data_IF_737123723371
#
_entry.id   IF_737123723371
#
_cell.length_a   1.000
_cell.length_b   1.000
_cell.length_c   1.000
_cell.angle_alpha   90.00
_cell.angle_beta   90.00
_cell.angle_gamma   90.00
#
_symmetry.space_group_name_H-M   'P 1'
#
loop_
_entity.id
_entity.type
_entity.pdbx_description
1 polymer ?
#
# COMPACT_ATOMS: atom_id res chain seq x y z
N UNK A 1 -4.97 8.29 -5.76
CA UNK A 1 -5.34 7.02 -4.98
C UNK A 1 -6.58 6.54 -5.74
N UNK A 2 -6.85 6.49 -6.96
CA UNK A 2 -7.90 6.14 -7.53
C UNK A 2 -8.43 4.41 -7.49
N UNK A 3 -7.78 3.61 -7.61
CA UNK A 3 -7.68 2.18 -7.61
C UNK A 3 -7.18 1.62 -6.61
N UNK A 4 -6.03 1.89 -5.55
CA UNK A 4 -5.15 1.23 -4.89
C UNK A 4 -6.50 0.37 -3.87
N UNK A 5 -6.46 -0.23 -3.89
CA UNK A 5 -7.40 -1.48 -2.48
C UNK A 5 -7.93 -2.34 -3.56
N UNK A 6 -8.02 -2.02 -4.93
CA UNK A 6 -9.56 -2.82 -5.37
C UNK A 6 -8.55 -4.11 -6.39
N UNK A 7 -7.18 -4.41 -6.19
CA UNK A 7 -6.13 -5.20 -6.75
C UNK A 7 -5.67 -4.84 -8.28
N UNK A 8 -5.71 -4.15 -8.70
CA UNK A 8 -5.41 -3.11 -10.09
C UNK A 8 -6.94 -3.89 -11.12
N UNK A 9 -8.36 -4.32 -10.80
CA UNK A 9 -9.38 -4.44 -11.17
C UNK A 9 -9.32 -2.70 -12.63
N UNK A 10 -9.47 -3.65 -13.63
CA UNK A 10 -9.80 -3.00 -15.32
C UNK A 10 -11.30 -2.04 -15.00
N UNK A 11 -11.09 -1.35 -15.88
CA UNK A 11 -12.29 -0.19 -15.63
C UNK A 11 -12.39 1.27 -15.64
N UNK A 12 -13.60 1.23 -15.90
CA UNK A 12 -13.53 3.16 -15.69
C UNK A 12 -14.27 3.28 -13.72
N UNK A 13 -13.63 4.31 -13.15
CA UNK A 13 -13.98 4.65 -12.00
C UNK A 13 -14.17 6.09 -11.67
N UNK A 14 -15.08 6.43 -10.92
CA UNK A 14 -15.13 7.90 -10.57
C UNK A 14 -14.62 8.53 -9.32
N UNK A 15 -13.05 9.40 -9.26
CA UNK A 15 -12.49 9.91 -8.59
C UNK A 15 -12.79 11.42 -8.43
N UNK A 16 -14.02 12.01 -7.48
CA UNK A 16 -14.51 12.54 -7.11
C UNK A 16 -15.68 13.49 -8.88
N UNK A 17 -15.61 13.94 -9.14
CA UNK A 17 -16.19 14.76 -10.70
C UNK A 17 -15.27 14.17 -11.75
N UNK A 18 -14.28 13.56 -11.27
CA UNK A 18 -13.31 12.80 -12.62
C UNK A 18 -13.45 11.34 -12.69
N UNK A 19 -13.86 11.35 -14.18
CA UNK A 19 -13.83 9.73 -14.57
C UNK A 19 -12.81 9.20 -15.42
N UNK A 20 -11.93 7.92 -14.44
CA UNK A 20 -11.00 7.78 -14.33
C UNK A 20 -11.09 6.16 -15.06
N UNK A 21 -10.30 5.73 -16.34
CA UNK A 21 -9.96 4.74 -16.98
C UNK A 21 -8.53 4.00 -16.18
N UNK A 22 -8.98 2.58 -16.02
CA UNK A 22 -7.81 1.92 -15.72
C UNK A 22 -8.22 0.66 -17.13
N UNK A 23 -6.56 0.05 -17.65
CA UNK A 23 -6.34 -0.52 -18.58
C UNK A 23 -5.19 -1.45 -18.92
N UNK A 24 -5.32 -2.66 -18.94
CA UNK A 24 -4.32 -3.66 -19.29
C UNK A 24 -2.93 -3.29 -18.21
N UNK A 25 -3.32 -3.10 -16.79
CA UNK A 25 -2.36 -2.70 -15.46
C UNK A 25 -1.55 -1.70 -15.56
N UNK A 26 -2.29 -0.80 -16.27
CA UNK A 26 -1.26 0.35 -16.70
C UNK A 26 -2.02 1.33 -15.76
N UNK A 27 -1.63 2.74 -15.51
CA UNK A 27 -1.52 4.07 -14.56
C UNK A 27 -3.20 4.53 -14.86
N UNK A 28 -3.86 4.72 -13.64
CA UNK A 28 -5.44 5.25 -14.26
C UNK A 28 -5.17 6.69 -14.82
N UNK A 29 -5.89 7.09 -15.69
CA UNK A 29 -5.68 8.06 -16.84
C UNK A 29 -7.29 8.71 -16.60
N UNK A 30 -7.17 9.93 -17.55
CA UNK A 30 -8.43 10.59 -17.94
C UNK A 30 -8.51 10.56 -19.03
N UNK A 31 -9.87 11.16 -19.78
CA UNK A 31 -9.81 10.81 -20.99
C UNK A 31 -8.53 11.83 -22.20
N UNK A 32 -7.87 12.28 -21.55
CA UNK A 32 -7.11 13.29 -21.69
C UNK A 32 -5.65 12.95 -21.68
N UNK A 33 -5.52 11.25 -21.34
CA UNK A 33 -4.08 10.74 -21.45
C UNK A 33 -3.68 11.13 -20.04
N UNK A 34 -4.23 12.57 -18.87
CA UNK A 34 -3.17 12.40 -17.52
C UNK A 34 -3.27 11.36 -16.83
N UNK A 35 -1.84 10.95 -16.10
CA UNK A 35 -2.23 10.16 -14.73
C UNK A 35 -3.54 10.71 -13.76
N UNK A 36 -3.95 9.84 -13.28
CA UNK A 36 -5.13 10.56 -12.38
C UNK A 36 -4.86 9.81 -11.05
N UNK A 37 -4.13 9.13 -10.39
CA UNK A 37 -3.36 8.12 -9.54
C UNK A 37 -2.73 7.48 -10.01
N UNK A 38 -3.54 6.31 -9.08
CA UNK A 38 -2.09 5.06 -9.17
C UNK A 38 -3.09 3.71 -8.52
N UNK A 39 -2.68 2.31 -9.40
CA UNK A 39 -3.42 1.29 -8.45
C UNK A 39 -2.51 0.47 -7.52
N UNK A 40 -0.86 1.06 -7.84
CA UNK A 40 -0.09 0.51 -6.90
C UNK A 40 -0.36 0.24 -5.38
N UNK A 41 -0.17 -0.93 -4.81
CA UNK A 41 -0.51 -1.44 -3.30
C UNK A 41 0.45 -0.63 -2.62
N UNK A 42 0.72 -0.53 -1.39
CA UNK A 42 1.47 -0.47 -0.13
C UNK A 42 2.53 -1.34 -0.17
N UNK A 43 2.64 -2.74 -0.50
CA UNK A 43 3.44 -3.75 -0.48
C UNK A 43 3.98 -3.51 -1.99
N UNK A 44 3.48 -3.54 -2.85
CA UNK A 44 4.53 -3.17 -4.02
C UNK A 44 5.33 -1.72 -3.81
N UNK A 45 4.86 -1.09 -3.53
CA UNK A 45 5.77 0.67 -3.14
C UNK A 45 6.95 0.56 -2.48
N UNK A 46 6.83 -0.72 -1.18
CA UNK A 46 7.94 -1.41 -0.02
C UNK A 46 8.62 -1.89 -1.55
N UNK A 47 8.39 -3.16 -2.39
CA UNK A 47 8.74 -3.97 -2.97
C UNK A 47 9.90 -3.34 -4.09
N UNK A 48 8.99 -2.29 -4.51
CA UNK A 48 9.25 -1.21 -5.60
C UNK A 48 10.99 -0.86 -5.23
N UNK A 49 10.57 0.10 -4.27
CA UNK A 49 12.09 1.00 -3.38
C UNK A 49 12.82 0.33 -3.22
N UNK A 50 12.53 -1.19 -2.66
CA UNK A 50 13.65 -2.28 -2.05
C UNK A 50 14.77 -2.07 -3.86
N UNK A 51 13.87 -2.83 -4.15
CA UNK A 51 14.52 -3.49 -5.80
C UNK A 51 15.05 -2.03 -6.76
N UNK A 52 15.15 -0.72 -6.35
CA UNK A 52 16.15 0.67 -6.67
C UNK A 52 16.98 0.54 -5.49
N UNK A 53 17.31 -0.46 -4.75
CA UNK A 53 18.63 -0.53 -4.02
C UNK A 53 18.40 0.32 -2.42
N UNK A 54 17.21 0.79 -2.31
CA UNK A 54 16.48 1.34 -0.79
C UNK A 54 16.61 0.28 -0.25
N UNK A 55 17.66 0.64 1.59
CA UNK A 55 17.79 -0.67 2.34
C UNK A 55 16.57 -0.41 2.67
N UNK A 56 16.20 -2.12 2.90
CA UNK A 56 14.62 -2.77 3.40
C UNK A 56 13.49 -2.22 4.63
N UNK A 57 14.77 -1.87 5.62
CA UNK A 57 14.26 -1.05 6.95
C UNK A 57 14.13 0.22 6.37
N UNK A 58 14.45 0.89 4.97
CA UNK A 58 13.91 2.50 4.50
C UNK A 58 12.76 2.47 4.27
N UNK A 59 12.90 1.19 3.48
CA UNK A 59 11.60 1.01 2.14
C UNK A 59 10.11 0.76 3.46
N UNK A 60 10.20 0.08 4.28
CA UNK A 60 10.07 0.10 5.18
C UNK A 60 9.15 1.31 6.17
N UNK A 61 10.46 1.71 6.94
CA UNK A 61 9.69 2.99 7.19
C UNK A 61 9.11 4.41 6.48
N UNK A 62 9.66 4.08 5.05
CA UNK A 62 8.95 5.08 4.17
C UNK A 62 7.64 5.14 4.41
N UNK A 63 7.50 3.55 4.59
CA UNK A 63 5.34 3.26 4.44
C UNK A 63 4.91 2.89 6.26
N UNK A 64 5.57 3.37 7.07
CA UNK A 64 5.35 2.99 8.31
C UNK A 64 5.50 4.41 9.25
N UNK A 65 6.87 4.12 9.96
CA UNK A 65 7.12 5.18 10.80
C UNK A 65 7.27 6.75 10.70
N UNK A 66 7.79 6.77 9.03
CA UNK A 66 7.76 8.34 8.57
C UNK A 66 6.30 9.08 8.35
N UNK A 67 5.49 8.14 7.40
CA UNK A 67 3.92 8.88 8.25
C UNK A 67 3.18 8.96 8.87
N UNK A 68 3.46 8.33 10.19
CA UNK A 68 3.30 8.19 11.35
C UNK A 68 3.91 9.32 11.94
N UNK A 69 4.98 9.72 11.79
CA UNK A 69 5.60 11.05 12.64
C UNK A 69 5.22 11.92 12.06
N UNK A 70 5.67 12.01 10.27
CA UNK A 70 4.54 13.04 9.98
C UNK A 70 3.13 13.59 10.39
N UNK A 71 2.35 12.77 10.86
CA UNK A 71 0.88 12.91 11.29
C UNK A 71 1.12 13.01 12.82
N UNK A 72 1.86 13.11 13.66
CA UNK A 72 2.28 13.19 14.98
C UNK A 72 1.94 12.01 15.70
N UNK A 73 1.52 10.87 14.99
CA UNK A 73 0.90 9.27 15.40
C UNK A 73 1.83 8.80 16.24
N UNK A 74 2.33 8.68 17.65
CA UNK A 74 3.18 8.01 18.19
C UNK A 74 2.72 6.70 18.70
N UNK A 75 1.49 6.36 18.18
CA UNK A 75 0.11 5.12 18.43
C UNK A 75 0.85 4.07 17.19
N UNK A 76 0.94 4.55 16.19
CA UNK A 76 1.08 4.01 14.70
C UNK A 76 2.33 3.71 14.31
N UNK A 77 2.70 2.60 13.32
CA UNK A 77 3.97 3.09 12.80
C UNK A 77 5.18 2.21 13.53
N UNK A 78 4.80 1.92 14.37
CA UNK A 78 6.17 1.63 15.13
C UNK A 78 6.04 0.02 15.56
N UNK A 79 6.82 -0.76 16.14
CA UNK A 79 6.23 -2.46 16.71
C UNK A 79 7.32 -2.53 18.14
N UNK A 80 6.08 -2.05 18.72
CA UNK A 80 6.91 -1.58 20.18
C UNK A 80 5.64 -1.99 21.42
N UNK A 81 6.38 -2.46 22.91
CA UNK A 81 5.28 -3.01 23.53
C UNK A 81 4.28 -1.66 23.99
N UNK A 82 3.08 -1.65 23.69
CA UNK A 82 2.09 -0.62 24.16
C UNK A 82 1.30 -0.01 23.22
N UNK A 83 1.84 -0.46 21.82
CA UNK A 83 1.46 0.21 20.44
C UNK A 83 0.35 -0.88 20.18
N UNK A 84 -0.65 -0.87 19.61
CA UNK A 84 -1.47 -1.44 18.56
C UNK A 84 -1.10 -2.42 17.64
N UNK A 85 -1.65 -3.88 18.06
CA UNK A 85 -0.89 -4.73 17.31
C UNK A 85 -1.24 -4.58 15.84
N UNK A 86 -0.87 -3.69 15.03
CA UNK A 86 -1.10 -3.28 13.38
C UNK A 86 0.07 -4.15 13.05
N UNK A 87 0.08 -4.92 12.91
CA UNK A 87 1.33 -5.91 11.77
C UNK A 87 1.11 -6.75 10.79
N UNK A 88 1.62 -5.86 9.97
CA UNK A 88 1.93 -7.24 8.30
C UNK A 88 2.95 -8.03 8.36
N UNK A 89 2.74 -9.65 8.56
CA UNK A 89 3.58 -10.41 8.27
C UNK A 89 3.99 -10.84 6.81
N UNK A 90 5.52 -10.92 6.31
CA UNK A 90 5.68 -11.24 5.31
C UNK A 90 6.72 -12.24 5.25
N UNK A 91 6.79 -13.02 4.13
CA UNK A 91 8.03 -14.23 3.84
C UNK A 91 9.50 -13.51 3.59
N UNK A 92 10.25 -14.20 3.26
CA UNK A 92 11.67 -13.49 2.41
C UNK A 92 11.62 -13.16 0.70
N UNK A 93 10.49 -13.34 0.46
CA UNK A 93 10.00 -13.08 -1.28
C UNK A 93 9.10 -11.41 -1.05
N UNK A 94 8.69 -10.94 0.56
CA UNK A 94 7.86 -9.89 0.81
C UNK A 94 7.02 -9.85 0.36
N UNK A 95 5.94 -11.34 0.05
CA UNK A 95 4.41 -11.92 0.06
C UNK A 95 3.65 -11.71 1.37
N UNK A 96 3.14 -10.90 1.41
CA UNK A 96 1.95 -10.76 2.66
C UNK A 96 1.42 -12.42 3.15
N UNK A 97 1.76 -12.70 4.66
CA UNK A 97 1.52 -13.64 5.23
C UNK A 97 -0.22 -13.87 5.86
N UNK A 98 0.02 -12.61 6.55
CA UNK A 98 -1.02 -12.44 7.69
C UNK A 98 -0.80 -10.58 7.90
N UNK A 99 -2.31 -10.52 8.13
CA UNK A 99 -2.62 -8.69 8.34
C UNK A 99 -3.11 -8.64 9.89
N UNK A 100 -2.86 -8.35 10.57
CA UNK A 100 -2.97 -7.95 11.85
C UNK A 100 -3.67 -6.25 12.28
N UNK A 101 -4.85 -6.24 12.45
CA UNK A 101 -5.66 -5.19 13.16
C UNK A 101 -5.85 -4.71 14.33
N UNK A 102 -5.27 -4.46 14.79
CA UNK A 102 -5.36 -4.53 16.50
C UNK A 102 -5.34 -5.54 16.68
N UNK A 103 -4.50 -6.56 16.89
CA UNK A 103 -4.18 -7.91 16.93
C UNK A 103 -4.89 -8.94 16.65
N UNK A 104 -6.00 -8.67 15.57
CA UNK A 104 -7.27 -9.43 15.02
C UNK A 104 -6.65 -9.88 14.11
N UNK A 105 -5.92 -10.66 13.36
CA UNK A 105 -5.29 -11.55 12.39
C UNK A 105 -6.85 -11.76 11.55
N UNK A 106 -6.26 -11.13 9.97
CA UNK A 106 -7.13 -11.61 8.71
C UNK A 106 -5.97 -11.94 7.62
N UNK A 107 -6.12 -13.62 7.69
CA UNK A 107 -5.65 -14.54 6.86
C UNK A 107 -5.45 -14.14 5.57
N UNK A 108 -4.72 -13.47 4.78
CA UNK A 108 -4.77 -13.27 3.41
C UNK A 108 -4.50 -14.28 3.04
N UNK A 109 -5.59 -15.51 2.72
CA UNK A 109 -5.43 -17.22 2.08
C UNK A 109 -5.17 -16.81 0.56
N UNK A 110 -3.40 -17.45 0.17
CA UNK A 110 -3.38 -17.54 -1.42
C UNK A 110 -4.64 -18.66 -1.70
N UNK A 111 -5.56 -18.23 -2.68
CA UNK A 111 -5.37 -19.11 -4.00
C UNK A 111 -4.31 -18.97 -4.97
#
# INVERSE_FOLDING_TARGET
MAAAGNGGSEGTFQLGDVEVAVADGAAPKREDGTLAGSTLTMIDAVRNLHALGVPFEDAVGAATEVPARFLARGDVGFLEPGSPADVVVLDDRLEILAVLCSGRSDVVARD
#
